data_IF_859644412458
#
_entry.id   IF_859644412458
#
_cell.length_a   1.000
_cell.length_b   1.000
_cell.length_c   1.000
_cell.angle_alpha   90.00
_cell.angle_beta   90.00
_cell.angle_gamma   90.00
#
_symmetry.space_group_name_H-M   'P 1'
#
loop_
_entity.id
_entity.type
_entity.pdbx_description
1 polymer ?
#
# COMPACT_ATOMS: atom_id res chain seq x y z
N UNK A 1 12.91 3.18 -2.99
CA UNK A 1 12.75 3.11 -1.33
C UNK A 1 12.42 1.80 -0.62
N UNK A 2 13.92 1.46 -0.22
CA UNK A 2 13.27 -0.27 0.43
C UNK A 2 11.90 0.37 2.02
N UNK A 3 11.63 1.26 2.85
CA UNK A 3 10.97 1.28 3.24
C UNK A 3 10.16 2.83 3.10
N UNK A 4 8.71 2.62 3.60
CA UNK A 4 8.39 4.04 3.78
C UNK A 4 6.85 4.40 4.29
N UNK A 5 6.62 5.53 4.87
CA UNK A 5 5.18 5.89 5.58
C UNK A 5 3.91 5.65 4.74
N UNK A 6 2.96 4.90 5.35
CA UNK A 6 1.37 4.86 4.75
C UNK A 6 1.27 6.53 4.43
N UNK A 7 1.85 7.45 4.69
CA UNK A 7 1.36 8.35 4.07
C UNK A 7 1.81 8.64 2.61
N UNK A 8 3.29 8.21 2.16
CA UNK A 8 4.11 8.60 1.18
C UNK A 8 3.48 7.77 0.24
N UNK A 9 3.46 6.62 0.35
CA UNK A 9 2.39 5.83 -0.35
C UNK A 9 1.27 6.05 -0.95
N UNK A 10 -0.07 6.93 0.43
CA UNK A 10 -1.53 7.21 -0.06
C UNK A 10 -0.96 8.56 -1.33
N UNK A 11 0.03 9.34 -0.72
CA UNK A 11 0.16 10.53 -2.00
C UNK A 11 0.71 10.17 -2.63
N UNK A 12 1.37 8.73 -3.71
CA UNK A 12 1.92 8.22 -4.65
C UNK A 12 0.60 7.71 -5.28
N UNK A 13 -0.12 6.91 -4.81
CA UNK A 13 -1.62 6.67 -5.20
C UNK A 13 -2.55 7.02 -5.74
N UNK A 14 -2.28 9.10 -4.61
CA UNK A 14 -3.18 9.56 -5.21
C UNK A 14 -2.73 10.09 -6.66
N UNK A 15 -1.31 10.35 -6.72
CA UNK A 15 -0.60 11.18 -7.24
C UNK A 15 -1.23 10.03 -8.89
N UNK A 16 -1.24 8.91 -8.75
CA UNK A 16 -1.30 8.01 -10.16
C UNK A 16 -2.53 7.93 -10.25
N UNK A 17 -3.61 7.95 -9.63
CA UNK A 17 -4.93 7.74 -9.68
C UNK A 17 -5.59 8.81 -9.84
N UNK A 18 -5.27 10.11 -9.64
CA UNK A 18 -6.17 11.50 -9.99
C UNK A 18 -6.62 11.85 -8.92
N UNK A 19 -6.97 11.02 -8.13
CA UNK A 19 -8.24 10.96 -7.28
C UNK A 19 -7.91 10.97 -5.60
N UNK A 20 -8.48 11.94 -4.71
CA UNK A 20 -7.92 11.82 -3.28
C UNK A 20 -8.59 9.98 -1.99
N UNK A 21 -7.72 9.76 -1.28
CA UNK A 21 -7.89 8.43 -1.13
C UNK A 21 -8.34 9.14 0.76
N UNK A 22 -9.25 8.55 1.09
CA UNK A 22 -9.72 8.73 2.54
C UNK A 22 -8.86 7.96 3.21
N UNK A 23 -7.63 8.91 4.46
CA UNK A 23 -6.98 8.10 4.60
C UNK A 23 -6.70 6.77 6.07
N UNK A 24 -8.52 6.83 6.47
CA UNK A 24 -8.42 5.58 7.07
C UNK A 24 -8.92 4.35 6.80
N UNK A 25 -9.41 4.76 5.31
CA UNK A 25 -9.83 3.49 4.20
C UNK A 25 -8.62 2.66 3.90
N UNK A 26 -7.97 3.89 3.33
CA UNK A 26 -6.61 3.67 2.62
C UNK A 26 -5.39 2.72 3.64
N UNK A 27 -5.35 3.36 5.09
CA UNK A 27 -4.51 2.21 6.10
C UNK A 27 -5.42 0.93 6.22
N UNK A 28 -6.92 0.92 5.86
CA UNK A 28 -6.93 -0.23 6.44
C UNK A 28 -7.15 -1.35 5.34
N UNK A 29 -7.51 -1.04 4.00
CA UNK A 29 -7.02 -1.78 3.15
C UNK A 29 -5.71 -2.05 2.74
N UNK A 30 -5.11 -0.85 2.95
CA UNK A 30 -3.08 -1.63 2.98
C UNK A 30 -2.80 -2.72 3.99
N UNK A 31 -3.92 -2.37 4.97
CA UNK A 31 -3.37 -3.91 6.02
C UNK A 31 -4.05 -4.69 5.66
N UNK A 32 -5.46 -4.65 5.58
CA UNK A 32 -5.93 -6.47 4.64
C UNK A 32 -5.91 -6.75 3.61
N UNK A 33 -5.04 -5.85 2.37
CA UNK A 33 -4.34 -6.60 1.37
C UNK A 33 -3.41 -7.63 1.74
N UNK A 34 -1.86 -7.42 2.99
CA UNK A 34 -1.60 -8.13 3.23
C UNK A 34 -0.04 -7.88 2.18
N UNK A 35 -0.43 -6.90 1.82
CA UNK A 35 0.71 -6.12 0.24
C UNK A 35 1.67 -5.28 1.21
N UNK A 36 1.66 -4.43 2.30
CA UNK A 36 2.84 -4.21 3.23
C UNK A 36 2.90 -4.83 4.47
N UNK A 37 4.16 -5.05 5.41
CA UNK A 37 4.07 -4.88 6.35
C UNK A 37 4.33 -4.26 7.46
N UNK A 38 4.24 -3.83 8.51
CA UNK A 38 4.98 -2.90 9.33
C UNK A 38 6.04 -3.41 10.06
N UNK A 39 6.96 -2.54 9.37
CA UNK A 39 8.75 -2.94 10.31
C UNK A 39 8.98 -3.28 11.70
N UNK A 40 8.15 -2.39 12.38
CA UNK A 40 8.01 -2.16 13.72
C UNK A 40 9.13 -0.53 13.80
N UNK A 41 9.97 -0.06 12.88
CA UNK A 41 10.51 0.78 13.38
C UNK A 41 9.57 2.16 12.50
N UNK A 42 10.24 3.46 12.78
CA UNK A 42 9.75 4.93 12.88
C UNK A 42 10.39 5.51 12.13
N UNK A 43 9.87 6.54 11.34
CA UNK A 43 10.41 7.33 10.23
C UNK A 43 11.35 8.29 11.31
N UNK A 44 12.18 8.99 11.37
CA UNK A 44 12.71 10.18 11.73
C UNK A 44 12.09 10.96 11.22
N UNK A 45 11.21 11.88 12.00
CA UNK A 45 10.72 12.91 12.53
C UNK A 45 10.97 14.14 13.09
N UNK A 46 11.04 15.31 12.32
CA UNK A 46 11.58 16.71 12.58
C UNK A 46 10.14 17.52 13.91
N UNK A 47 8.79 16.62 14.39
CA UNK A 47 8.05 16.84 14.58
C UNK A 47 6.82 15.82 14.99
N UNK A 48 6.48 15.85 16.63
CA UNK A 48 5.21 14.82 16.72
C UNK A 48 5.36 13.84 16.84
N UNK A 49 4.33 12.72 16.51
CA UNK A 49 4.56 11.09 16.66
C UNK A 49 5.03 10.65 15.70
N UNK A 50 6.49 9.78 15.41
CA UNK A 50 6.90 9.41 14.29
C UNK A 50 6.15 8.63 13.49
N UNK A 51 5.88 9.09 12.39
CA UNK A 51 5.54 7.88 11.76
C UNK A 51 6.11 6.42 11.63
N UNK A 52 4.91 5.01 11.82
CA UNK A 52 5.77 3.69 11.30
C UNK A 52 6.39 3.36 10.10
N UNK A 53 7.30 3.00 9.84
CA UNK A 53 7.87 2.57 8.15
C UNK A 53 6.91 1.12 8.28
N UNK A 54 6.90 1.15 6.77
CA UNK A 54 5.84 0.04 6.19
C UNK A 54 7.18 -0.67 5.10
N UNK A 55 6.92 -1.49 4.55
CA UNK A 55 7.70 -2.69 3.74
C UNK A 55 7.07 -3.24 2.82
N UNK A 56 7.03 -3.06 1.48
CA UNK A 56 6.38 -3.94 0.55
C UNK A 56 6.47 -5.49 0.58
N UNK A 57 5.70 -6.46 0.78
CA UNK A 57 5.74 -7.83 1.18
C UNK A 57 5.75 -8.76 -1.12
N UNK A 58 7.29 -8.79 -1.23
CA UNK A 58 7.41 -9.39 -2.80
C UNK A 58 6.84 -10.80 -2.35
N UNK A 59 5.94 -11.58 -1.50
CA UNK A 59 5.14 -12.74 -1.56
C UNK A 59 3.81 -12.06 -1.91
N UNK A 60 3.51 -11.48 -1.97
CA UNK A 60 1.60 -11.12 -2.32
C UNK A 60 2.02 -10.94 -3.87
N UNK A 61 3.06 -10.36 -4.69
CA UNK A 61 3.30 -10.00 -6.09
C UNK A 61 2.58 -11.60 -7.06
N UNK A 62 3.06 -12.82 -6.09
CA UNK A 62 1.91 -14.31 -6.82
C UNK A 62 0.71 -14.40 -6.52
N UNK A 63 -0.03 -13.59 -5.96
CA UNK A 63 -1.54 -13.99 -6.08
C UNK A 63 -2.38 -12.58 -6.79
N UNK A 64 -1.82 -12.77 -7.97
CA UNK A 64 -2.70 -12.70 -9.38
C UNK A 64 -2.86 -13.67 -10.06
N UNK A 65 -3.83 -14.74 -9.66
CA UNK A 65 -4.68 -15.16 -10.49
C UNK A 65 -4.82 -14.34 -11.39
N UNK A 66 -4.58 -14.45 -12.61
CA UNK A 66 -4.60 -13.75 -13.77
C UNK A 66 -6.32 -13.59 -13.67
N UNK A 67 -6.84 -12.36 -13.65
CA UNK A 67 -8.66 -12.59 -14.35
C UNK A 67 -8.77 -13.11 -15.39
N UNK A 68 -9.23 -14.60 -15.04
CA UNK A 68 -9.05 -15.60 -16.72
C UNK A 68 -10.21 -14.56 -17.18
N UNK A 69 -9.53 -14.10 -18.55
CA UNK A 69 -9.96 -13.47 -19.76
C UNK A 69 -11.70 -14.46 -19.95
N UNK A 70 -12.48 -13.64 -19.28
CA UNK A 70 -13.70 -14.15 -20.21
C UNK A 70 -14.13 -14.08 -21.07
N UNK A 71 -13.64 -14.95 -22.06
CA UNK A 71 -14.23 -15.60 -23.29
C UNK A 71 -14.63 -16.87 -23.10
N UNK A 72 -16.33 -16.55 -23.31
CA UNK A 72 -17.72 -17.17 -23.49
C UNK A 72 -17.18 -18.00 -25.32
N UNK A 73 -17.05 -18.99 -25.69
CA UNK A 73 -17.02 -19.30 -27.02
C UNK A 73 -18.32 -19.00 -27.87
N UNK A 74 -17.99 -18.45 -28.77
CA UNK A 74 -19.20 -18.41 -29.81
C UNK A 74 -18.25 -19.41 -31.48
#
# INVERSE_FOLDING_TARGET
>A
PDRFTLLELQRTVEALAGVRLHKQNFRRLVERSGLVEGTGERADSRGGRPPELFRYRPEVQLERPRPGVGQPYR
#
